data_IF_414314031631
#
_entry.id   IF_414314031631
#
_cell.length_a   1.000
_cell.length_b   1.000
_cell.length_c   1.000
_cell.angle_alpha   90.00
_cell.angle_beta   90.00
_cell.angle_gamma   90.00
#
_symmetry.space_group_name_H-M   'P 1'
#
loop_
_entity.id
_entity.type
_entity.pdbx_description
1 polymer ?
#
# COMPACT_ATOMS: atom_id res chain seq x y z
N UNK A 1 -2.56 -9.68 -10.91
CA UNK A 1 -2.90 -10.68 -9.81
C UNK A 1 -2.65 -11.69 -9.57
N UNK A 2 -1.76 -12.76 -10.53
CA UNK A 2 -0.40 -13.49 -9.99
C UNK A 2 0.47 -12.77 -8.57
N UNK A 3 0.91 -11.60 -9.29
CA UNK A 3 1.76 -10.88 -8.40
C UNK A 3 1.48 -10.82 -6.85
N UNK A 4 -0.11 -10.04 -6.49
CA UNK A 4 -0.60 -10.31 -5.74
C UNK A 4 -0.96 -11.56 -5.06
N UNK A 5 -1.16 -12.62 -5.76
CA UNK A 5 -0.96 -13.61 -4.88
C UNK A 5 0.27 -14.30 -4.47
N UNK A 6 1.02 -14.11 -5.38
CA UNK A 6 2.64 -14.39 -5.06
C UNK A 6 2.93 -13.30 -3.93
N UNK A 7 2.47 -12.19 -3.52
CA UNK A 7 2.65 -11.65 -2.33
C UNK A 7 1.98 -12.45 -1.22
N UNK A 8 0.85 -12.64 -1.55
CA UNK A 8 -0.15 -13.67 0.23
C UNK A 8 0.39 -14.89 0.53
N UNK A 9 1.05 -15.25 -0.73
CA UNK A 9 2.03 -16.80 -0.56
C UNK A 9 3.17 -16.44 -0.24
N UNK A 10 3.95 -15.34 0.72
CA UNK A 10 4.87 -14.54 0.67
C UNK A 10 6.09 -15.02 -0.01
N UNK A 11 5.77 -14.87 -1.22
CA UNK A 11 6.81 -14.85 -2.48
C UNK A 11 7.57 -14.23 -2.80
N UNK A 12 7.93 -13.48 -2.23
CA UNK A 12 9.16 -12.07 -1.66
C UNK A 12 10.42 -12.70 -0.95
N UNK A 13 11.63 -12.26 -1.76
CA UNK A 13 12.94 -11.82 -1.16
C UNK A 13 13.23 -10.94 0.55
N UNK A 14 13.80 -11.36 1.12
CA UNK A 14 13.82 -10.44 2.51
C UNK A 14 14.67 -9.11 1.85
N UNK A 15 15.44 -9.03 0.75
CA UNK A 15 15.80 -8.09 -0.03
C UNK A 15 14.75 -7.26 -0.70
N UNK A 16 13.96 -7.44 -0.80
CA UNK A 16 12.58 -6.89 -1.51
C UNK A 16 11.90 -6.27 -0.46
N UNK A 17 12.08 -7.00 0.56
CA UNK A 17 11.15 -6.23 1.90
C UNK A 17 12.02 -5.34 2.48
N UNK A 18 13.25 -5.21 2.57
CA UNK A 18 13.81 -4.56 3.22
C UNK A 18 14.35 -2.65 2.25
N UNK A 19 14.16 -3.39 0.69
CA UNK A 19 14.15 -2.47 -0.29
C UNK A 19 12.57 -1.60 -0.38
N UNK A 20 12.26 -2.14 0.24
CA UNK A 20 10.83 -1.36 -0.30
C UNK A 20 10.37 -0.53 1.46
N UNK A 21 11.28 -0.90 2.75
CA UNK A 21 10.70 -0.33 3.78
C UNK A 21 11.68 1.07 3.63
N UNK A 22 12.91 0.62 3.12
CA UNK A 22 13.78 1.78 2.63
C UNK A 22 13.52 3.05 1.70
N UNK A 23 12.93 2.17 1.10
CA UNK A 23 11.48 3.22 -0.13
C UNK A 23 11.05 4.19 0.34
N UNK A 24 10.13 3.72 1.72
CA UNK A 24 9.17 4.30 1.98
C UNK A 24 9.59 5.15 3.50
N UNK A 25 10.69 5.02 3.94
CA UNK A 25 11.51 6.08 4.73
C UNK A 25 12.47 6.73 3.77
N UNK A 26 12.70 6.56 2.61
CA UNK A 26 13.32 7.70 1.95
C UNK A 26 12.43 8.22 1.42
N UNK A 27 10.93 8.28 1.06
CA UNK A 27 10.04 8.93 0.43
C UNK A 27 9.69 9.71 1.81
N UNK A 28 8.86 9.20 2.58
CA UNK A 28 8.29 9.92 3.58
C UNK A 28 9.30 11.14 4.24
N UNK A 29 11.05 10.90 3.97
CA UNK A 29 12.30 11.91 4.55
C UNK A 29 12.15 13.10 3.42
N UNK A 30 12.02 12.65 1.64
CA UNK A 30 11.82 13.90 1.42
C UNK A 30 10.35 14.06 1.19
N UNK A 31 9.56 14.04 1.52
CA UNK A 31 8.78 14.41 1.47
C UNK A 31 7.96 15.47 2.89
N UNK A 32 8.70 15.55 3.77
CA UNK A 32 8.82 16.30 4.90
C UNK A 32 9.92 17.08 5.16
N UNK A 33 10.44 17.98 4.17
CA UNK A 33 11.28 18.99 4.02
C UNK A 33 10.63 20.79 4.56
N UNK A 34 9.85 20.72 3.84
CA UNK A 34 9.19 22.22 4.73
C UNK A 34 8.49 21.98 6.06
N UNK A 35 8.31 23.28 6.59
CA UNK A 35 7.20 23.16 7.89
C UNK A 35 6.01 23.34 7.29
N UNK A 36 5.72 23.48 5.74
CA UNK A 36 4.31 23.34 5.77
C UNK A 36 4.17 21.30 5.26
N UNK A 37 4.66 21.16 4.91
CA UNK A 37 4.37 19.43 4.91
C UNK A 37 4.44 18.70 5.91
N UNK A 38 4.97 19.36 7.04
CA UNK A 38 5.34 18.67 8.48
C UNK A 38 3.57 18.98 9.28
N UNK A 39 3.47 20.30 8.61
CA UNK A 39 2.01 20.49 9.43
C UNK A 39 0.70 19.96 8.58
N UNK A 40 0.95 19.16 7.43
CA UNK A 40 0.03 18.99 6.31
C UNK A 40 -0.05 17.45 7.39
N UNK A 41 1.47 16.55 7.48
CA UNK A 41 1.52 15.52 8.06
C UNK A 41 1.08 15.29 8.96
N UNK A 42 1.20 15.99 10.08
CA UNK A 42 0.60 16.07 11.74
C UNK A 42 -1.37 16.18 11.46
N UNK A 43 -1.51 17.09 10.82
CA UNK A 43 -3.09 17.54 10.57
C UNK A 43 -3.91 16.38 10.25
N UNK A 44 -3.35 15.55 8.89
CA UNK A 44 -3.93 14.01 9.21
C UNK A 44 -3.86 13.08 9.43
N UNK A 45 -2.59 13.14 10.38
CA UNK A 45 -2.74 12.32 11.35
C UNK A 45 -3.44 12.29 12.49
N UNK A 46 -3.77 13.57 12.97
CA UNK A 46 -5.13 14.18 14.14
C UNK A 46 -6.07 13.73 12.86
N UNK A 47 -6.24 14.27 11.91
CA UNK A 47 -7.97 13.70 11.39
C UNK A 47 -8.30 12.52 11.44
N UNK A 48 -7.28 11.37 10.62
CA UNK A 48 -7.56 10.47 10.26
C UNK A 48 -7.24 9.33 11.37
N UNK A 49 -6.31 9.62 12.42
CA UNK A 49 -6.41 8.44 13.26
C UNK A 49 -5.73 8.86 14.84
N UNK A 50 -6.40 10.35 14.80
CA UNK A 50 -6.78 10.51 16.16
C UNK A 50 -5.22 10.87 17.36
N UNK A 51 -4.17 10.04 16.56
CA UNK A 51 -2.95 10.33 16.59
C UNK A 51 -1.94 11.23 16.68
N UNK A 52 -0.69 11.48 16.95
CA UNK A 52 0.23 12.73 16.84
C UNK A 52 1.61 12.35 17.29
N UNK A 53 2.32 11.41 16.09
CA UNK A 53 3.26 10.49 15.98
C UNK A 53 4.27 11.51 16.00
N UNK A 54 5.47 11.98 16.25
CA UNK A 54 6.65 12.69 15.94
C UNK A 54 7.18 11.61 15.01
N UNK A 55 8.08 12.02 14.03
CA UNK A 55 8.78 11.26 12.73
C UNK A 55 9.54 10.21 13.20
N UNK A 56 10.38 10.29 14.32
CA UNK A 56 11.18 9.24 14.85
C UNK A 56 10.41 8.16 15.12
N UNK A 57 9.40 8.62 15.85
CA UNK A 57 8.37 7.90 16.66
C UNK A 57 7.57 6.69 14.99
N UNK A 58 6.98 7.24 14.13
CA UNK A 58 7.00 6.52 13.07
C UNK A 58 8.20 5.70 12.20
N UNK A 59 9.10 6.38 12.21
CA UNK A 59 10.10 5.53 11.94
C UNK A 59 10.19 4.13 12.40
N UNK A 60 10.40 4.25 14.01
CA UNK A 60 10.43 2.95 14.64
C UNK A 60 9.21 2.00 14.11
N UNK A 61 7.99 2.84 14.55
CA UNK A 61 7.17 1.96 14.53
C UNK A 61 6.95 0.86 12.80
N UNK A 62 7.26 1.76 11.91
CA UNK A 62 7.65 0.67 10.56
C UNK A 62 8.87 0.36 10.42
N UNK A 63 9.57 0.73 11.19
CA UNK A 63 10.66 -0.82 11.84
C UNK A 63 10.67 -1.88 12.34
N UNK A 64 9.31 -1.44 13.20
CA UNK A 64 8.60 -2.99 14.13
C UNK A 64 7.93 -4.05 13.47
N UNK A 65 7.36 -3.12 11.92
CA UNK A 65 6.75 -4.16 11.37
C UNK A 65 8.04 -5.65 10.69
N UNK A 66 7.25 -6.72 10.46
CA UNK A 66 8.20 -7.65 9.66
C UNK A 66 6.79 -8.24 8.41
N UNK A 67 7.68 -8.97 7.90
CA UNK A 67 6.86 -9.65 6.65
C UNK A 67 5.92 -10.43 6.99
N UNK A 68 5.18 -10.71 8.29
CA UNK A 68 4.17 -11.64 8.53
C UNK A 68 2.66 -10.20 8.26
N UNK A 69 3.61 -9.19 9.05
CA UNK A 69 2.25 -8.41 9.15
C UNK A 69 1.84 -7.56 7.60
N UNK A 70 2.92 -7.61 6.52
CA UNK A 70 2.49 -7.04 4.99
C UNK A 70 1.87 -8.34 4.80
N UNK A 71 2.07 -9.84 4.96
CA UNK A 71 1.37 -10.45 4.40
C UNK A 71 -0.38 -10.75 4.60
N UNK A 72 -0.63 -10.51 5.81
CA UNK A 72 -1.72 -10.92 7.03
C UNK A 72 -2.60 -9.34 6.56
N UNK A 73 -1.73 -8.07 6.52
CA UNK A 73 -2.84 -7.13 5.75
C UNK A 73 -3.14 -7.43 4.21
N UNK A 74 -2.24 -7.83 3.40
CA UNK A 74 -2.54 -8.14 1.75
C UNK A 74 -3.88 -9.21 2.32
N UNK A 75 -3.53 -9.91 2.77
CA UNK A 75 -4.56 -11.16 3.15
C UNK A 75 -6.05 -10.74 3.70
N UNK A 76 -6.16 -9.55 4.43
CA UNK A 76 -7.58 -9.23 4.76
C UNK A 76 -7.72 -8.20 4.04
N UNK A 77 -7.18 -7.48 3.19
CA UNK A 77 -7.47 -6.56 1.73
C UNK A 77 -8.33 -7.96 0.88
N UNK A 78 -7.85 -8.64 -0.03
CA UNK A 78 -8.40 -9.72 -0.90
C UNK A 78 -9.00 -10.63 -0.65
N UNK A 79 -8.52 -11.18 0.88
CA UNK A 79 -10.21 -12.55 0.95
C UNK A 79 -11.31 -11.96 1.54
N UNK A 80 -12.03 -12.46 0.89
CA UNK A 80 -13.56 -12.21 1.01
C UNK A 80 -14.02 -10.86 0.37
N UNK A 81 -13.24 -9.94 0.02
CA UNK A 81 -14.06 -8.50 -0.69
C UNK A 81 -14.04 -8.62 -2.10
N UNK A 82 -15.31 -8.25 -2.46
CA UNK A 82 -15.37 -7.75 -3.67
C UNK A 82 -14.63 -6.74 -4.76
N UNK A 83 -13.58 -6.83 -5.47
CA UNK A 83 -12.95 -5.90 -6.23
C UNK A 83 -13.79 -5.14 -7.46
N UNK A 84 -13.82 -3.65 -7.11
CA UNK A 84 -14.06 -3.55 -7.96
C UNK A 84 -13.01 -2.85 -9.43
N UNK A 85 -13.06 -3.43 -10.44
CA UNK A 85 -12.43 -3.28 -11.50
C UNK A 85 -12.90 -2.01 -12.22
N UNK A 86 -11.95 -0.55 -12.65
CA UNK A 86 -12.44 0.10 -13.43
C UNK A 86 -11.16 -0.15 -14.35
N UNK A 87 -11.13 0.07 -15.92
CA UNK A 87 -10.39 -0.07 -16.72
C UNK A 87 -11.26 1.49 -18.46
N UNK A 88 -10.19 1.68 -18.62
CA UNK A 88 -10.61 3.14 -20.24
C UNK A 88 -9.97 1.82 -21.20
N UNK A 89 -11.23 2.13 -21.69
CA UNK A 89 -10.89 1.62 -23.28
C UNK A 89 -11.17 3.01 -24.34
N UNK A 90 -10.48 2.99 -25.74
CA UNK A 90 -11.35 3.51 -26.74
C UNK A 90 -12.64 3.48 -26.61
N UNK A 91 -13.42 4.75 -27.47
CA UNK A 91 -14.61 4.91 -27.27
C UNK A 91 -15.17 3.84 -27.98
N UNK A 92 -14.79 2.86 -29.13
CA UNK A 92 -15.33 2.01 -29.80
C UNK A 92 -15.06 1.02 -29.17
N UNK A 93 -14.68 0.48 -28.25
CA UNK A 93 -13.97 -0.80 -27.69
C UNK A 93 -15.40 -1.39 -27.15
N UNK A 94 -15.81 -2.83 -27.92
CA UNK A 94 -16.88 -4.03 -27.95
C UNK A 94 -16.62 -4.18 -26.06
N UNK A 95 -17.11 -4.24 -25.07
CA UNK A 95 -16.90 -4.66 -23.99
C UNK A 95 -17.77 -6.01 -23.47
N UNK A 96 -18.57 -6.61 -24.84
CA UNK A 96 -19.63 -7.58 -24.67
C UNK A 96 -18.75 -8.97 -24.25
N UNK A 97 -17.52 -9.15 -24.01
CA UNK A 97 -16.58 -10.22 -24.07
C UNK A 97 -16.17 -10.33 -22.52
N UNK A 98 -16.38 -8.67 -21.96
CA UNK A 98 -15.27 -8.61 -20.69
C UNK A 98 -15.43 -9.10 -19.38
N UNK A 99 -16.81 -9.95 -19.06
CA UNK A 99 -17.09 -11.05 -18.41
C UNK A 99 -16.82 -12.42 -18.69
N UNK A 100 -15.81 -12.97 -19.75
CA UNK A 100 -15.60 -13.92 -20.27
C UNK A 100 -14.45 -14.42 -19.82
N UNK A 101 -13.39 -13.33 -18.78
CA UNK A 101 -11.82 -13.22 -18.78
C UNK A 101 -11.56 -12.93 -17.41
N UNK A 102 -12.50 -12.70 -16.74
CA UNK A 102 -12.17 -12.19 -15.37
C UNK A 102 -12.80 -13.46 -14.24
N UNK A 103 -12.32 -14.82 -14.46
CA UNK A 103 -12.34 -16.03 -13.36
C UNK A 103 -11.94 -15.57 -12.09
N UNK A 104 -12.75 -14.69 -11.20
CA UNK A 104 -12.21 -14.53 -9.80
C UNK A 104 -12.12 -16.38 -8.72
#
# INVERSE_FOLDING_TARGET
MTELESLIKGDFSDKDFERARNYLLGSMTTDLEAAEDIAVWFGLQKLLKDELLSVDEYINRLNSENRNSVIDAWREMLEGKEMLIATLAPANTDFSNLTANINF
#
